data_IF_951423831021
#
_entry.id   IF_951423831021
#
_cell.length_a   1.000
_cell.length_b   1.000
_cell.length_c   1.000
_cell.angle_alpha   90.00
_cell.angle_beta   90.00
_cell.angle_gamma   90.00
#
_symmetry.space_group_name_H-M   'P 1'
#
loop_
_entity.id
_entity.type
_entity.pdbx_description
1 polymer ?
#
# COMPACT_ATOMS: atom_id res chain seq x y z
N UNK A 1 1.51 -36.88 3.76
CA UNK A 1 -0.41 -36.75 3.47
C UNK A 1 -0.74 -38.12 4.55
N UNK A 2 -2.18 -37.01 5.02
CA UNK A 2 -2.65 -37.64 6.38
C UNK A 2 -4.00 -39.59 5.47
N UNK A 3 -4.12 -39.31 4.21
CA UNK A 3 -5.71 -39.68 3.45
C UNK A 3 -5.59 -39.12 1.92
N UNK A 4 -5.80 -40.35 1.41
CA UNK A 4 -5.70 -40.31 -0.18
C UNK A 4 -6.79 -38.97 -0.77
N UNK A 5 -6.79 -38.92 -2.09
CA UNK A 5 -7.82 -38.08 -2.34
C UNK A 5 -9.37 -38.60 -2.50
N UNK A 6 -9.53 -39.94 -2.56
CA UNK A 6 -11.02 -40.26 -2.36
C UNK A 6 -11.47 -40.49 -1.40
N UNK A 7 -10.27 -40.89 -0.36
CA UNK A 7 -10.66 -40.63 1.44
C UNK A 7 -10.53 -39.52 1.81
N UNK A 8 -10.18 -38.08 1.11
CA UNK A 8 -10.75 -37.17 1.75
C UNK A 8 -11.91 -36.45 1.40
N UNK A 9 -12.35 -36.92 0.28
CA UNK A 9 -13.45 -36.78 -0.29
C UNK A 9 -15.41 -37.10 0.54
N UNK A 10 -14.61 -38.66 0.86
CA UNK A 10 -15.88 -39.74 1.62
C UNK A 10 -15.54 -39.05 2.75
N UNK A 11 -14.35 -38.35 3.66
CA UNK A 11 -14.72 -37.87 5.05
C UNK A 11 -14.68 -36.32 4.96
N UNK A 12 -15.14 -36.04 3.95
CA UNK A 12 -15.26 -34.34 4.14
C UNK A 12 -13.72 -33.61 4.82
N UNK A 13 -12.69 -34.01 4.40
CA UNK A 13 -11.03 -33.38 4.82
C UNK A 13 -10.69 -32.78 3.97
N UNK A 14 -9.30 -32.06 3.85
CA UNK A 14 -8.99 -31.80 2.93
C UNK A 14 -7.55 -32.36 2.57
N UNK A 15 -7.28 -32.51 1.56
CA UNK A 15 -6.22 -32.71 0.82
C UNK A 15 -4.76 -32.32 0.89
N UNK A 16 -4.20 -32.39 2.19
CA UNK A 16 -3.23 -31.73 2.46
C UNK A 16 -1.92 -32.38 2.83
N UNK A 17 -0.44 -31.68 2.78
CA UNK A 17 0.12 -31.91 3.67
C UNK A 17 0.87 -30.91 4.74
N UNK A 18 1.48 -31.72 5.83
CA UNK A 18 1.61 -30.75 7.03
C UNK A 18 3.22 -30.09 6.52
N UNK A 19 3.59 -28.52 6.85
CA UNK A 19 4.73 -28.07 6.24
C UNK A 19 4.92 -27.91 7.77
N UNK A 20 6.56 -28.83 7.51
CA UNK A 20 7.32 -28.44 9.04
C UNK A 20 8.91 -27.61 8.57
N UNK A 21 9.45 -27.11 9.55
CA UNK A 21 10.29 -26.15 9.30
C UNK A 21 11.44 -26.81 10.60
N UNK A 22 12.28 -26.82 10.11
CA UNK A 22 13.82 -27.78 10.65
C UNK A 22 14.25 -26.39 11.25
N UNK A 23 14.70 -25.98 12.65
CA UNK A 23 15.41 -24.74 13.41
C UNK A 23 15.97 -25.24 14.32
N UNK A 24 17.16 -24.54 13.86
CA UNK A 24 18.51 -24.51 14.47
C UNK A 24 18.40 -23.08 15.83
N UNK A 25 18.69 -23.96 16.76
CA UNK A 25 18.72 -22.67 17.97
C UNK A 25 20.10 -22.98 18.84
N UNK A 26 20.77 -21.78 18.58
CA UNK A 26 22.15 -21.49 18.95
C UNK A 26 22.22 -20.58 20.23
N UNK A 27 22.28 -21.52 21.55
CA UNK A 27 22.41 -20.85 22.51
C UNK A 27 23.91 -20.45 23.30
N UNK A 28 23.79 -19.21 22.66
CA UNK A 28 25.43 -18.07 22.94
C UNK A 28 26.24 -18.52 24.50
N UNK A 29 25.43 -18.75 24.96
CA UNK A 29 25.94 -18.93 26.75
C UNK A 29 26.40 -20.16 27.09
N UNK A 30 25.69 -21.71 26.46
CA UNK A 30 26.00 -22.29 26.53
C UNK A 30 26.91 -23.39 25.36
N UNK A 31 27.17 -22.55 24.36
CA UNK A 31 27.88 -22.81 23.02
C UNK A 31 27.01 -24.48 22.44
N UNK A 32 25.95 -24.26 22.87
CA UNK A 32 25.19 -25.70 22.28
C UNK A 32 24.00 -25.22 21.49
N UNK A 33 24.23 -25.64 20.16
CA UNK A 33 23.14 -26.28 19.21
C UNK A 33 22.04 -26.91 18.92
N UNK A 34 21.02 -26.62 19.35
CA UNK A 34 19.66 -27.62 19.44
C UNK A 34 18.78 -27.35 18.23
N UNK A 35 18.29 -28.47 17.45
CA UNK A 35 17.29 -29.00 16.11
C UNK A 35 16.21 -29.27 16.79
N UNK A 36 15.27 -29.11 16.28
CA UNK A 36 13.51 -28.90 16.60
C UNK A 36 12.52 -29.23 15.25
N UNK A 37 12.17 -29.56 14.83
CA UNK A 37 11.41 -29.62 14.08
C UNK A 37 9.23 -28.69 14.25
N UNK A 38 9.51 -27.56 13.81
CA UNK A 38 8.26 -26.95 14.09
C UNK A 38 7.20 -27.43 12.92
N UNK A 39 6.00 -26.97 13.21
CA UNK A 39 4.99 -27.32 12.39
C UNK A 39 4.40 -26.37 12.32
N UNK A 40 4.11 -25.77 11.36
CA UNK A 40 4.15 -24.44 11.02
C UNK A 40 1.98 -24.28 10.17
N UNK A 41 1.90 -25.33 10.08
CA UNK A 41 0.45 -25.34 9.21
C UNK A 41 0.52 -26.57 8.14
N UNK A 42 -1.15 -26.34 7.68
CA UNK A 42 -1.03 -27.75 6.50
C UNK A 42 -1.46 -26.68 5.18
N UNK A 43 -0.72 -27.10 4.45
CA UNK A 43 -0.55 -26.87 3.20
C UNK A 43 -1.68 -27.54 2.20
N UNK A 44 -2.59 -27.50 1.35
CA UNK A 44 -3.54 -27.85 0.55
C UNK A 44 -2.58 -28.22 -0.68
N UNK A 45 -2.74 -29.84 -1.36
CA UNK A 45 -2.04 -29.89 -2.10
C UNK A 45 -2.57 -30.32 -3.43
N UNK A 46 -2.30 -29.99 -4.60
CA UNK A 46 -3.00 -29.92 -5.91
C UNK A 46 -2.94 -31.10 -5.91
N UNK A 47 -4.19 -31.60 -6.87
CA UNK A 47 -4.52 -33.08 -7.61
C UNK A 47 -3.52 -33.00 -9.07
N UNK A 48 -3.57 -34.46 -9.85
CA UNK A 48 -3.12 -34.49 -10.98
C UNK A 48 -3.87 -33.90 -11.90
N UNK A 49 -5.17 -33.36 -11.80
CA UNK A 49 -6.01 -32.75 -12.59
C UNK A 49 -5.70 -31.37 -12.20
N UNK A 50 -5.27 -30.60 -11.51
CA UNK A 50 -5.05 -29.42 -11.14
C UNK A 50 -6.33 -28.50 -10.30
N UNK A 51 -6.85 -29.56 -9.56
CA UNK A 51 -8.06 -29.12 -8.45
C UNK A 51 -7.39 -29.31 -7.10
N UNK A 52 -8.16 -29.05 -5.89
CA UNK A 52 -7.39 -28.51 -4.50
C UNK A 52 -8.74 -29.43 -3.97
N UNK A 53 -8.89 -30.44 -3.18
CA UNK A 53 -10.09 -31.31 -2.05
C UNK A 53 -9.91 -30.20 -1.30
N UNK A 54 -10.93 -29.37 -0.65
CA UNK A 54 -11.12 -28.83 0.15
C UNK A 54 -12.32 -29.18 1.15
N UNK A 55 -12.12 -29.94 2.17
CA UNK A 55 -13.45 -30.25 3.18
C UNK A 55 -14.35 -31.20 2.27
N UNK A 56 -14.05 -32.50 1.63
CA UNK A 56 -14.28 -32.97 0.70
C UNK A 56 -14.66 -32.49 -0.41
N UNK A 57 -14.72 -31.05 -1.11
CA UNK A 57 -15.20 -30.59 -2.11
C UNK A 57 -14.11 -30.25 -3.29
N UNK A 58 -14.18 -30.50 -4.21
CA UNK A 58 -12.96 -30.33 -5.26
C UNK A 58 -13.07 -28.71 -5.51
N UNK A 59 -12.02 -28.17 -5.61
CA UNK A 59 -11.75 -26.90 -6.09
C UNK A 59 -11.10 -26.70 -6.93
N UNK A 60 -11.31 -25.05 -7.87
CA UNK A 60 -10.34 -24.78 -8.59
C UNK A 60 -10.48 -23.52 -8.45
N UNK A 61 -8.72 -22.85 -8.44
CA UNK A 61 -8.03 -21.60 -8.37
C UNK A 61 -8.17 -20.87 -9.52
N UNK A 62 -9.41 -19.88 -9.36
CA UNK A 62 -9.92 -18.99 -11.11
C UNK A 62 -9.02 -18.06 -11.14
N UNK A 63 -8.34 -17.79 -11.73
CA UNK A 63 -7.47 -16.17 -12.52
C UNK A 63 -8.68 -15.80 -12.67
N UNK A 64 -7.53 -14.35 -11.58
CA UNK A 64 -8.35 -13.04 -11.53
C UNK A 64 -7.23 -11.82 -12.55
N UNK A 65 -8.12 -11.40 -12.96
CA UNK A 65 -7.55 -9.86 -13.91
C UNK A 65 -7.12 -8.85 -12.51
N UNK A 66 -6.14 -8.25 -12.36
CA UNK A 66 -5.90 -7.14 -11.56
C UNK A 66 -5.56 -6.07 -12.09
N UNK A 67 -6.15 -4.96 -11.65
CA UNK A 67 -5.29 -3.56 -12.52
C UNK A 67 -3.55 -3.65 -12.43
N UNK A 68 -3.25 -3.33 -13.82
CA UNK A 68 -1.65 -2.86 -13.04
C UNK A 68 -1.14 -1.90 -12.26
N UNK A 69 0.28 -1.60 -12.02
CA UNK A 69 0.77 -0.82 -11.46
C UNK A 69 0.42 0.41 -12.29
N UNK A 70 0.39 1.70 -12.02
CA UNK A 70 0.60 2.85 -12.79
C UNK A 70 -0.67 4.21 -11.40
N UNK A 71 -1.12 5.40 -12.74
CA UNK A 71 -1.94 6.01 -12.22
C UNK A 71 -2.96 6.34 -13.28
N UNK A 72 -4.22 6.03 -12.55
CA UNK A 72 -5.33 6.15 -13.09
C UNK A 72 -6.09 7.42 -13.11
N UNK A 73 -6.68 8.36 -13.66
CA UNK A 73 -7.51 9.60 -13.30
C UNK A 73 -8.83 8.51 -14.04
N UNK A 74 -9.79 9.85 -12.92
CA UNK A 74 -11.71 9.79 -13.27
C UNK A 74 -12.09 11.32 -13.05
N UNK A 75 -13.32 11.06 -13.81
CA UNK A 75 -13.80 12.57 -13.40
C UNK A 75 -15.21 12.12 -13.05
N UNK A 76 -15.98 12.90 -12.25
CA UNK A 76 -17.22 13.33 -11.45
C UNK A 76 -17.70 14.61 -11.84
N UNK A 77 -19.65 14.07 -11.53
CA UNK A 77 -19.61 15.62 -11.76
C UNK A 77 -20.52 15.78 -10.65
N UNK A 78 -20.37 16.82 -9.82
CA UNK A 78 -21.03 17.38 -8.20
C UNK A 78 -23.12 17.35 -8.81
N UNK A 79 -23.71 17.60 -7.89
CA UNK A 79 -24.91 17.80 -7.96
C UNK A 79 -25.73 19.14 -9.07
N UNK A 80 -24.26 20.14 -8.91
CA UNK A 80 -24.49 21.09 -9.76
C UNK A 80 -23.55 21.39 -10.92
N UNK A 81 -23.20 19.70 -11.02
CA UNK A 81 -22.80 19.64 -13.00
C UNK A 81 -21.38 20.02 -12.61
N UNK A 82 -20.40 20.36 -11.54
CA UNK A 82 -19.53 21.07 -11.49
C UNK A 82 -18.32 19.77 -11.48
N UNK A 83 -17.32 20.11 -12.39
CA UNK A 83 -16.63 18.47 -12.33
C UNK A 83 -15.28 18.03 -11.03
N UNK A 84 -15.23 17.00 -11.34
CA UNK A 84 -14.86 16.50 -9.56
C UNK A 84 -13.80 15.44 -10.24
N UNK A 85 -12.85 16.13 -9.88
CA UNK A 85 -11.43 14.82 -10.18
C UNK A 85 -10.91 14.07 -9.76
N UNK A 86 -10.68 13.09 -9.59
CA UNK A 86 -10.26 11.78 -9.02
C UNK A 86 -8.58 11.44 -9.55
N UNK A 87 -7.95 10.67 -8.96
CA UNK A 87 -6.47 9.99 -9.56
C UNK A 87 -6.29 9.08 -8.16
N UNK A 88 -6.07 7.98 -8.78
CA UNK A 88 -5.41 6.74 -8.12
C UNK A 88 -4.29 6.17 -8.54
N UNK A 89 -3.04 5.93 -7.50
CA UNK A 89 -2.22 5.51 -7.77
C UNK A 89 -1.82 3.94 -7.09
N UNK A 90 -2.02 2.83 -7.94
CA UNK A 90 -1.54 1.75 -7.75
C UNK A 90 -0.34 1.53 -8.20
N UNK A 91 0.53 1.12 -6.52
CA UNK A 91 1.90 0.16 -6.75
C UNK A 91 2.34 -1.25 -7.25
N UNK A 92 3.00 -1.41 -7.47
CA UNK A 92 3.05 -3.10 -7.44
C UNK A 92 2.78 -3.60 -5.93
N UNK A 93 3.45 -3.17 -5.03
CA UNK A 93 3.08 -3.40 -3.45
C UNK A 93 3.60 -1.82 -3.18
N UNK A 94 2.73 -1.81 -1.80
CA UNK A 94 2.54 -0.89 -0.99
C UNK A 94 1.23 -0.06 -0.92
N UNK A 95 1.23 0.61 0.02
CA UNK A 95 -0.18 1.44 0.46
C UNK A 95 -0.99 2.04 -1.32
N UNK A 96 -2.02 2.04 -1.41
CA UNK A 96 -2.54 3.13 -2.69
C UNK A 96 -2.41 4.35 -1.89
N UNK A 97 -2.62 5.44 -3.06
CA UNK A 97 -2.58 6.88 -2.94
C UNK A 97 -4.46 7.26 -3.69
N UNK A 98 -5.28 7.52 -3.48
CA UNK A 98 -6.51 7.98 -4.02
C UNK A 98 -6.44 9.57 -3.70
N UNK A 99 -6.52 10.42 -4.78
CA UNK A 99 -6.60 11.33 -5.01
C UNK A 99 -8.08 12.23 -5.60
N UNK A 100 -9.10 13.13 -4.42
CA UNK A 100 -9.90 13.92 -4.86
C UNK A 100 -9.80 14.88 -4.76
N UNK A 101 -11.13 15.88 -5.62
CA UNK A 101 -10.90 17.18 -5.37
C UNK A 101 -12.61 17.44 -4.51
N UNK A 102 -13.39 18.27 -3.94
CA UNK A 102 -14.39 18.17 -3.33
C UNK A 102 -14.95 19.46 -4.11
N UNK A 103 -16.23 20.05 -3.85
CA UNK A 103 -16.94 20.92 -4.84
C UNK A 103 -16.14 22.79 -3.98
N UNK A 104 -15.51 22.56 -3.49
CA UNK A 104 -14.84 23.65 -2.39
C UNK A 104 -13.48 23.55 -3.05
N UNK A 105 -12.94 22.90 -4.30
CA UNK A 105 -11.80 22.95 -4.74
C UNK A 105 -10.81 22.82 -4.03
N UNK A 106 -10.77 21.77 -3.17
CA UNK A 106 -10.02 20.99 -1.74
C UNK A 106 -9.33 19.96 -2.67
N UNK A 107 -8.31 19.75 -2.16
CA UNK A 107 -7.70 18.70 -2.69
C UNK A 107 -7.22 17.91 -1.54
N UNK A 108 -7.69 16.59 -1.65
CA UNK A 108 -8.20 15.29 -0.41
C UNK A 108 -6.98 14.08 -0.87
N UNK A 109 -6.78 13.63 -0.12
CA UNK A 109 -5.58 12.23 -0.71
C UNK A 109 -6.67 11.37 0.86
N UNK A 110 -5.95 10.03 0.30
CA UNK A 110 -6.56 8.78 1.18
C UNK A 110 -5.40 8.10 1.14
N UNK A 111 -4.75 7.72 1.64
CA UNK A 111 -3.81 6.38 2.40
C UNK A 111 -4.41 4.94 2.55
N UNK A 112 -4.18 4.36 1.54
CA UNK A 112 -4.64 2.59 1.86
C UNK A 112 -6.42 2.65 2.66
N UNK A 113 -6.74 3.23 1.37
CA UNK A 113 -8.71 3.35 2.49
C UNK A 113 -8.76 3.86 3.63
N UNK A 114 -7.84 4.54 3.90
CA UNK A 114 -8.05 5.39 5.43
C UNK A 114 -8.93 6.81 4.86
N UNK A 115 -9.67 7.23 6.14
CA UNK A 115 -10.28 9.22 5.92
C UNK A 115 -9.46 9.97 5.36
N UNK A 116 -9.78 10.68 4.44
CA UNK A 116 -9.10 12.02 3.45
C UNK A 116 -8.27 12.64 4.58
N UNK A 117 -7.23 13.06 4.09
CA UNK A 117 -6.73 14.10 4.72
C UNK A 117 -6.66 15.21 3.40
N UNK A 118 -6.51 16.49 3.76
CA UNK A 118 -6.25 17.83 2.80
C UNK A 118 -4.36 16.96 1.97
N UNK A 119 -4.37 17.69 1.10
CA UNK A 119 -3.58 17.37 0.26
C UNK A 119 -1.67 17.68 0.78
N UNK A 120 -2.29 18.89 1.40
CA UNK A 120 -1.24 19.65 2.12
C UNK A 120 -0.78 18.63 3.37
N UNK A 121 -1.63 18.35 3.66
CA UNK A 121 -0.76 17.36 5.23
C UNK A 121 0.67 16.06 4.86
N UNK A 122 -0.42 15.78 3.97
CA UNK A 122 0.50 14.71 3.57
C UNK A 122 1.80 14.97 2.53
N UNK A 123 1.68 16.57 1.71
CA UNK A 123 3.07 17.45 1.42
C UNK A 123 4.12 16.97 2.83
N UNK A 124 3.00 17.83 3.77
CA UNK A 124 4.07 18.15 4.74
C UNK A 124 4.78 17.21 5.73
N UNK A 125 4.08 16.01 5.76
CA UNK A 125 4.49 14.44 6.03
C UNK A 125 5.50 13.96 5.20
N UNK A 126 5.42 14.50 4.09
CA UNK A 126 6.67 14.16 2.96
C UNK A 126 7.82 14.86 3.10
N UNK A 127 8.02 16.16 3.54
CA UNK A 127 9.53 16.66 4.83
C UNK A 127 9.43 18.42 3.79
N UNK A 128 8.35 18.69 3.17
CA UNK A 128 7.76 19.79 2.55
C UNK A 128 6.89 20.43 3.62
N UNK A 129 8.02 21.43 4.64
CA UNK A 129 7.02 21.87 6.25
C UNK A 129 5.87 22.91 5.82
N UNK A 130 6.27 24.10 5.07
CA UNK A 130 6.05 25.34 5.60
C UNK A 130 5.49 25.52 4.22
N UNK A 131 3.69 26.65 4.62
CA UNK A 131 2.72 27.13 3.61
C UNK A 131 3.98 27.62 2.45
N UNK A 132 4.55 28.10 2.29
CA UNK A 132 5.65 29.15 1.92
C UNK A 132 5.99 28.40 0.67
N UNK A 133 7.06 26.87 1.01
CA UNK A 133 7.63 26.23 0.68
C UNK A 133 6.98 25.35 -0.25
N UNK A 134 5.53 24.77 -0.08
CA UNK A 134 4.12 24.39 -0.53
C UNK A 134 4.15 25.06 -2.22
N UNK A 135 4.11 26.81 -1.57
CA UNK A 135 3.70 27.48 -2.86
C UNK A 135 4.84 28.11 -3.79
N UNK A 136 6.04 27.18 -3.54
CA UNK A 136 7.46 27.63 -3.52
C UNK A 136 7.23 26.28 -4.93
N UNK A 137 7.43 25.40 -4.57
CA UNK A 137 7.09 24.09 -5.25
C UNK A 137 5.88 23.52 -6.21
N UNK A 138 4.89 24.34 -5.77
CA UNK A 138 3.43 23.65 -6.76
C UNK A 138 3.34 24.70 -7.43
N UNK A 139 3.75 26.41 -7.04
CA UNK A 139 3.36 27.36 -7.32
C UNK A 139 1.64 27.52 -6.20
N UNK A 140 0.83 29.48 -6.99
CA UNK A 140 -0.22 29.77 -6.16
C UNK A 140 -1.32 28.61 -6.95
N UNK A 141 -1.31 27.40 -7.61
CA UNK A 141 -2.65 26.81 -7.84
C UNK A 141 -3.92 26.46 -7.13
N UNK A 142 -4.79 27.23 -7.25
CA UNK A 142 -6.32 27.29 -6.37
C UNK A 142 -6.27 26.30 -5.69
N UNK A 143 -6.64 24.84 -6.09
CA UNK A 143 -7.03 23.58 -5.51
C UNK A 143 -5.69 23.34 -3.95
N UNK A 144 -4.61 24.05 -4.26
CA UNK A 144 -3.56 24.06 -2.92
C UNK A 144 -4.27 25.19 -2.26
N UNK A 145 -4.07 26.10 -2.49
CA UNK A 145 -4.68 26.99 -1.85
C UNK A 145 -5.66 27.08 -0.64
N UNK A 146 -6.60 26.43 -1.90
CA UNK A 146 -7.83 25.88 -0.92
C UNK A 146 -7.77 25.09 -0.07
N UNK A 147 -6.90 24.07 -0.40
CA UNK A 147 -6.36 23.12 0.60
C UNK A 147 -5.86 23.38 1.90
N UNK A 148 -5.79 24.68 2.13
CA UNK A 148 -4.69 25.24 3.00
C UNK A 148 -5.80 25.64 4.27
N UNK A 149 -6.62 26.00 3.80
CA UNK A 149 -8.12 26.21 4.62
C UNK A 149 -8.41 24.99 5.27
N UNK A 150 -8.03 24.04 5.12
CA UNK A 150 -8.57 22.57 5.25
C UNK A 150 -7.67 21.83 6.56
N UNK A 151 -6.67 22.58 6.29
CA UNK A 151 -5.56 22.15 6.87
C UNK A 151 -5.20 22.44 8.14
N UNK A 152 -5.16 21.58 8.98
CA UNK A 152 -4.84 22.46 10.49
C UNK A 152 -3.60 22.11 10.95
N UNK A 153 -2.44 21.33 10.09
CA UNK A 153 -1.11 21.41 10.19
C UNK A 153 0.05 22.89 9.32
N UNK A 154 1.03 22.96 10.29
CA UNK A 154 1.43 23.98 9.78
C UNK A 154 3.06 23.78 9.62
N UNK A 155 3.36 22.69 9.98
CA UNK A 155 5.02 22.66 9.32
C UNK A 155 4.84 20.82 9.79
N UNK A 156 5.93 20.24 9.26
CA UNK A 156 6.51 19.05 9.34
C UNK A 156 5.97 17.93 10.38
N UNK A 157 6.10 18.30 11.25
CA UNK A 157 5.73 17.48 12.65
C UNK A 157 4.27 16.89 12.76
N UNK A 158 3.52 18.11 12.61
CA UNK A 158 1.92 18.46 12.56
C UNK A 158 1.51 17.47 11.70
N UNK A 159 2.31 17.75 10.26
CA UNK A 159 1.51 16.94 9.34
C UNK A 159 1.79 15.38 9.52
N UNK A 160 3.07 15.21 9.95
CA UNK A 160 2.99 13.46 10.50
C UNK A 160 2.09 13.16 11.10
N UNK A 161 1.52 13.97 12.30
CA UNK A 161 0.83 13.40 13.13
C UNK A 161 -0.31 13.45 13.11
N UNK A 162 -0.95 14.38 11.74
CA UNK A 162 -2.37 14.54 11.53
C UNK A 162 -2.59 13.11 10.57
N UNK A 163 -1.75 12.78 9.74
CA UNK A 163 -1.40 11.68 8.94
C UNK A 163 -1.65 10.35 9.89
N UNK A 164 -0.79 10.26 10.63
CA UNK A 164 -0.66 9.16 11.87
C UNK A 164 -2.29 8.87 11.95
N UNK A 165 -2.53 10.15 12.78
CA UNK A 165 -4.25 9.72 13.05
C UNK A 165 -4.75 9.13 12.42
N UNK A 166 -4.72 9.12 10.94
CA UNK A 166 -5.76 8.53 9.98
C UNK A 166 -5.26 7.25 9.82
N UNK A 167 -4.12 6.80 9.44
CA UNK A 167 -3.42 5.62 9.59
C UNK A 167 -3.58 4.29 10.49
N UNK A 168 -3.54 4.96 11.38
CA UNK A 168 -3.63 4.10 13.10
C UNK A 168 -4.24 5.02 14.28
N UNK A 169 -6.28 5.47 13.71
CA UNK A 169 -6.93 5.70 14.88
C UNK A 169 -6.38 4.97 16.06
N UNK A 170 -6.49 5.97 17.41
CA UNK A 170 -6.26 5.65 18.51
C UNK A 170 -5.35 4.97 18.97
N UNK A 171 -4.16 5.33 18.44
CA UNK A 171 -2.48 5.02 18.65
C UNK A 171 -1.93 6.45 19.55
N UNK A 172 -1.28 5.83 20.62
CA UNK A 172 -0.51 7.35 20.70
C UNK A 172 0.52 8.22 20.18
N UNK A 173 -0.01 9.22 20.09
CA UNK A 173 0.45 10.02 19.03
C UNK A 173 2.08 10.89 19.50
N UNK A 174 3.23 9.95 19.16
CA UNK A 174 4.72 10.42 18.76
C UNK A 174 4.94 10.50 17.17
N UNK A 175 5.88 11.62 17.27
CA UNK A 175 6.87 12.23 16.07
C UNK A 175 7.90 10.84 15.40
N UNK A 176 8.38 10.18 16.29
CA UNK A 176 9.28 9.12 15.62
C UNK A 176 8.40 8.40 15.42
N UNK A 177 7.10 7.77 16.27
CA UNK A 177 6.52 6.24 15.14
C UNK A 177 5.73 6.86 14.10
N UNK A 178 5.61 8.11 13.78
CA UNK A 178 4.64 8.80 12.61
C UNK A 178 5.84 8.78 11.59
N UNK A 179 7.20 9.33 12.04
CA UNK A 179 8.18 9.23 10.61
C UNK A 179 8.42 7.78 10.44
N UNK A 180 8.95 6.98 11.28
CA UNK A 180 9.20 5.42 10.91
C UNK A 180 7.94 4.72 10.06
N UNK A 181 6.38 5.10 10.62
CA UNK A 181 5.40 4.62 9.81
C UNK A 181 5.64 4.91 8.47
N UNK A 182 5.57 6.24 8.14
CA UNK A 182 5.70 6.97 6.61
C UNK A 182 6.63 6.78 5.97
N UNK A 183 7.72 6.62 6.21
CA UNK A 183 8.91 6.72 5.84
C UNK A 183 9.11 4.88 5.53
N UNK A 184 8.36 4.10 6.39
CA UNK A 184 8.37 2.41 5.95
C UNK A 184 7.63 2.28 5.10
N UNK A 185 6.20 2.81 5.23
CA UNK A 185 5.30 2.68 3.78
C UNK A 185 5.45 2.76 2.70
N UNK A 186 6.39 4.21 2.53
CA UNK A 186 6.70 4.67 0.99
C UNK A 186 8.00 4.63 0.28
N UNK A 187 8.95 4.62 1.56
CA UNK A 187 10.60 4.66 0.83
C UNK A 187 10.75 3.33 1.30
N UNK A 188 10.61 2.33 2.44
CA UNK A 188 11.43 1.40 1.49
C UNK A 188 11.25 0.32 1.26
N UNK A 189 11.97 -0.15 0.19
CA UNK A 189 11.63 -0.97 -1.46
C UNK A 189 11.24 -2.44 -0.81
N UNK A 190 11.22 -2.70 0.18
CA UNK A 190 10.29 -4.04 0.53
C UNK A 190 9.46 -4.06 0.88
N UNK A 191 8.49 -2.62 1.19
CA UNK A 191 7.01 -2.61 1.38
C UNK A 191 6.40 -1.59 0.46
N UNK A 192 7.01 -1.05 -0.21
CA UNK A 192 6.60 -0.21 -1.69
C UNK A 192 7.09 -0.18 -2.55
N UNK A 193 7.09 -0.26 -3.65
CA UNK A 193 7.52 -0.95 -5.24
C UNK A 193 6.54 -0.20 -6.26
N UNK A 194 6.75 0.48 -6.94
CA UNK A 194 6.40 0.65 -8.91
C UNK A 194 6.48 -0.61 -9.42
N UNK A 195 7.71 -1.26 -9.44
CA UNK A 195 8.20 -2.22 -10.37
C UNK A 195 8.19 -1.48 -11.66
N UNK A 196 8.58 -2.33 -12.76
CA UNK A 196 9.32 -1.86 -14.49
C UNK A 196 7.70 -0.93 -15.33
N UNK A 197 6.57 -1.89 -14.76
CA UNK A 197 5.57 -1.69 -15.55
C UNK A 197 5.32 -0.32 -15.20
N UNK A 198 4.61 -0.50 -13.53
CA UNK A 198 4.14 0.65 -12.73
C UNK A 198 4.89 2.74 -13.09
N UNK A 199 6.59 2.28 -13.27
CA UNK A 199 7.57 3.55 -13.27
C UNK A 199 7.22 3.72 -15.48
N UNK A 200 6.95 3.03 -15.92
CA UNK A 200 7.18 3.19 -17.35
C UNK A 200 5.54 3.83 -17.40
N UNK A 201 4.50 3.00 -16.88
CA UNK A 201 3.11 4.28 -16.75
C UNK A 201 3.05 5.47 -16.46
N UNK A 202 3.48 5.95 -14.82
CA UNK A 202 3.86 7.07 -14.23
C UNK A 202 4.93 8.14 -15.46
N UNK A 203 6.19 7.46 -15.93
CA UNK A 203 6.91 7.76 -16.73
C UNK A 203 5.94 8.84 -17.80
N UNK A 204 5.31 7.82 -18.80
CA UNK A 204 4.62 8.09 -20.22
C UNK A 204 3.18 9.15 -19.69
N UNK A 205 2.13 8.50 -18.30
CA UNK A 205 1.29 9.76 -18.19
C UNK A 205 1.45 11.23 -17.40
N UNK A 206 2.72 11.09 -16.34
CA UNK A 206 3.03 12.56 -15.99
C UNK A 206 4.31 13.30 -16.89
N UNK A 207 4.84 12.75 -17.87
CA UNK A 207 5.50 13.20 -19.22
C UNK A 207 6.52 13.61 -17.99
N UNK A 208 7.31 12.98 -17.06
CA UNK A 208 8.36 13.49 -16.54
C UNK A 208 9.91 13.44 -16.64
N UNK A 209 9.99 12.63 -17.96
CA UNK A 209 11.08 12.99 -18.54
C UNK A 209 11.48 14.40 -18.73
N UNK A 210 10.57 15.12 -19.52
CA UNK A 210 10.23 16.26 -19.47
C UNK A 210 10.25 17.74 -18.66
N UNK A 211 9.75 17.40 -17.29
CA UNK A 211 9.24 17.78 -16.37
C UNK A 211 10.51 17.87 -14.92
N UNK A 212 11.31 16.64 -15.02
CA UNK A 212 12.32 16.08 -13.83
C UNK A 212 13.71 16.58 -14.68
N UNK A 213 14.67 17.48 -14.24
CA UNK A 213 15.75 17.50 -14.53
C UNK A 213 16.78 16.04 -14.71
N UNK A 214 16.56 15.35 -13.43
CA UNK A 214 16.76 14.38 -12.99
C UNK A 214 16.59 13.15 -12.71
N UNK A 215 16.47 12.37 -13.67
CA UNK A 215 15.52 11.20 -14.33
C UNK A 215 15.56 9.93 -12.57
N UNK A 216 16.02 10.19 -12.02
CA UNK A 216 16.03 9.28 -10.68
C UNK A 216 14.67 8.37 -10.85
N UNK A 217 13.61 8.46 -10.79
CA UNK A 217 12.53 7.37 -11.52
C UNK A 217 12.41 6.51 -12.50
N UNK A 218 13.45 6.62 -13.37
CA UNK A 218 13.35 5.84 -14.77
C UNK A 218 14.47 4.73 -14.69
N UNK A 219 14.99 4.18 -13.87
CA UNK A 219 16.69 3.69 -13.74
C UNK A 219 16.51 2.57 -12.73
N UNK A 220 15.91 2.39 -11.95
CA UNK A 220 15.52 1.40 -10.45
C UNK A 220 14.82 0.48 -10.73
#
# INVERSE_FOLDING_TARGET
VKYSIEECKQRDATYAAPLKVKVRLYNKEKDEITEHEIFMGDLPLMTATGTFVINGAERVIVSQLVRSPGIYYGIAHDKLGKRLFSCTVIPNRGAWLEYETDSNDVFYVRVDRTRKVPITVLIRALGVSSNAEIVELFGEEPKILASFTKDTSTNYQEGLLELYKKIRPGEPLAVENAESLIMSMFFDPRRYDLAKVGRYKFNKKLALRSRIHNQILAED
#
